data_IF_720237764597
#
_entry.id   IF_720237764597
#
_cell.length_a   1.000
_cell.length_b   1.000
_cell.length_c   1.000
_cell.angle_alpha   90.00
_cell.angle_beta   90.00
_cell.angle_gamma   90.00
#
_symmetry.space_group_name_H-M   'P 1'
#
loop_
_entity.id
_entity.type
_entity.pdbx_description
1 polymer ?
#
# COMPACT_ATOMS: atom_id res chain seq x y z
N UNK A 1 -9.73 -20.75 0.55
CA UNK A 1 -9.33 -20.70 1.79
C UNK A 1 -9.66 -18.87 2.12
N UNK A 2 -9.00 -18.06 1.95
CA UNK A 2 -9.33 -15.92 1.61
C UNK A 2 -10.65 -15.34 1.24
N UNK A 3 -11.10 -16.71 0.26
CA UNK A 3 -12.14 -15.90 -0.46
C UNK A 3 -13.65 -15.81 0.26
N UNK A 4 -13.76 -16.82 1.50
CA UNK A 4 -14.82 -16.74 2.23
C UNK A 4 -14.99 -15.95 3.35
N UNK A 5 -13.78 -15.23 3.21
CA UNK A 5 -14.16 -14.21 4.63
C UNK A 5 -13.53 -12.79 4.48
N UNK A 6 -13.50 -12.53 2.96
CA UNK A 6 -13.51 -11.22 2.70
C UNK A 6 -14.30 -10.49 1.51
N UNK A 7 -14.43 -9.44 1.60
CA UNK A 7 -15.57 -8.29 0.56
C UNK A 7 -17.03 -7.65 1.61
N UNK A 8 -17.75 -7.23 0.69
CA UNK A 8 -18.98 -6.99 1.42
C UNK A 8 -19.58 -7.05 1.98
N UNK A 9 -19.65 -6.30 3.85
CA UNK A 9 -20.17 -7.12 4.70
C UNK A 9 -19.60 -7.64 5.62
N UNK A 10 -17.96 -7.87 5.29
CA UNK A 10 -16.84 -8.75 6.29
C UNK A 10 -15.62 -7.73 6.40
N UNK A 11 -15.24 -7.21 5.75
CA UNK A 11 -14.02 -6.20 5.67
C UNK A 11 -14.24 -5.19 4.52
N UNK A 12 -13.75 -4.96 3.25
CA UNK A 12 -14.00 -3.93 2.45
C UNK A 12 -14.20 -4.85 0.99
N UNK A 13 -14.91 -3.94 0.06
CA UNK A 13 -15.13 -4.60 -1.19
C UNK A 13 -13.80 -5.02 -2.16
N UNK A 14 -12.50 -3.85 -1.90
CA UNK A 14 -11.48 -3.77 -2.85
C UNK A 14 -10.17 -4.96 -2.17
N UNK A 15 -10.88 -5.23 -0.56
CA UNK A 15 -8.98 -6.60 -0.11
C UNK A 15 -9.07 -7.42 -0.96
N UNK A 16 -9.88 -8.40 -1.54
CA UNK A 16 -9.48 -9.85 -2.51
C UNK A 16 -8.36 -8.79 -3.96
N UNK A 17 -8.68 -7.46 -4.40
CA UNK A 17 -8.18 -7.40 -5.63
C UNK A 17 -6.73 -6.97 -4.87
N UNK A 18 -6.98 -5.59 -3.98
CA UNK A 18 -5.51 -5.14 -3.27
C UNK A 18 -4.70 -6.28 -2.59
N UNK A 19 -5.12 -7.52 -2.24
CA UNK A 19 -4.40 -8.42 -1.60
C UNK A 19 -3.94 -9.29 -3.04
N UNK A 20 -4.00 -9.57 -3.58
CA UNK A 20 -4.14 -9.83 -4.67
C UNK A 20 -2.56 -9.54 -5.69
N UNK A 21 -2.72 -8.02 -5.71
CA UNK A 21 -2.20 -7.18 -6.31
C UNK A 21 -0.80 -6.87 -5.87
N UNK A 22 -0.56 -6.82 -4.22
CA UNK A 22 0.65 -6.63 -3.43
C UNK A 22 1.58 -7.63 -4.18
N UNK A 23 0.52 -8.78 -3.35
CA UNK A 23 1.07 -9.90 -3.63
C UNK A 23 2.01 -10.55 -5.11
N UNK A 24 1.69 -10.09 -6.22
CA UNK A 24 1.94 -10.17 -7.62
C UNK A 24 3.26 -8.90 -7.24
N UNK A 25 3.12 -7.99 -7.03
CA UNK A 25 4.01 -6.65 -7.06
C UNK A 25 5.61 -7.27 -6.08
N UNK A 26 5.11 -7.94 -4.86
CA UNK A 26 6.05 -8.31 -4.11
C UNK A 26 6.87 -9.72 -4.49
N UNK A 27 6.22 -10.45 -5.53
CA UNK A 27 7.01 -11.33 -6.01
C UNK A 27 7.91 -10.99 -7.20
N UNK A 28 7.65 -9.73 -8.34
CA UNK A 28 7.91 -9.17 -8.53
C UNK A 28 9.36 -8.48 -8.51
N UNK A 29 8.83 -7.89 -7.43
CA UNK A 29 9.88 -7.17 -6.87
C UNK A 29 11.36 -8.03 -6.15
N UNK A 30 11.05 -9.44 -5.42
CA UNK A 30 11.73 -10.03 -5.23
C UNK A 30 12.68 -10.90 -6.22
N UNK A 31 12.31 -10.77 -7.31
CA UNK A 31 12.71 -11.29 -8.67
C UNK A 31 13.91 -10.45 -9.31
N UNK A 32 12.97 -9.08 -8.98
CA UNK A 32 14.19 -7.73 -9.80
C UNK A 32 15.37 -7.73 -8.23
N UNK A 33 15.27 -7.99 -7.39
CA UNK A 33 16.00 -7.85 -6.23
C UNK A 33 17.17 -9.07 -6.86
N UNK A 34 16.97 -10.00 -6.85
CA UNK A 34 17.81 -10.99 -7.21
C UNK A 34 18.37 -10.55 -8.35
N UNK A 35 17.73 -10.09 -9.31
CA UNK A 35 18.77 -9.57 -10.72
C UNK A 35 19.77 -8.39 -10.54
N UNK A 36 18.96 -7.47 -9.47
CA UNK A 36 20.09 -6.25 -8.87
C UNK A 36 21.37 -6.58 -8.48
N UNK A 37 21.21 -7.79 -7.39
CA UNK A 37 22.33 -8.78 -7.01
C UNK A 37 23.31 -9.21 -8.16
N UNK A 38 22.78 -9.45 -9.13
CA UNK A 38 23.50 -10.36 -10.37
C UNK A 38 24.46 -9.42 -11.20
N UNK A 39 23.36 -8.09 -11.91
CA UNK A 39 23.59 -7.85 -12.94
C UNK A 39 24.26 -6.19 -12.16
N UNK A 40 23.75 -5.76 -11.47
CA UNK A 40 24.12 -4.25 -10.76
C UNK A 40 22.50 -3.35 -11.06
N UNK A 41 22.58 -2.37 -10.56
CA UNK A 41 21.92 -1.32 -10.05
C UNK A 41 21.56 -0.76 -12.06
N UNK A 42 22.36 -0.67 -12.47
CA UNK A 42 22.33 0.59 -13.78
C UNK A 42 21.63 -0.67 -14.66
N UNK A 43 21.63 -1.81 -15.01
CA UNK A 43 20.92 -2.34 -15.42
C UNK A 43 19.25 -2.50 -15.94
N UNK A 44 18.79 -2.28 -14.37
CA UNK A 44 17.40 -2.25 -13.74
C UNK A 44 16.58 -0.89 -15.21
N UNK A 45 15.63 -1.51 -15.31
CA UNK A 45 14.21 -0.47 -15.97
C UNK A 45 13.73 0.14 -15.11
N UNK A 46 13.30 1.63 -15.22
CA UNK A 46 12.40 2.45 -14.20
C UNK A 46 11.74 1.87 -13.93
N UNK A 47 10.47 0.46 -14.42
CA UNK A 47 9.50 -0.72 -13.77
C UNK A 47 10.47 -1.08 -12.70
N UNK A 48 11.65 -1.51 -13.00
CA UNK A 48 12.42 -2.26 -11.75
C UNK A 48 12.81 -1.49 -10.63
N UNK A 49 13.32 -0.42 -10.88
CA UNK A 49 13.41 0.58 -9.78
C UNK A 49 11.97 0.72 -8.68
N UNK A 50 11.18 1.01 -9.78
CA UNK A 50 9.31 1.21 -8.76
C UNK A 50 9.27 -0.27 -7.91
N UNK A 51 9.63 -1.18 -8.53
CA UNK A 51 9.19 -2.86 -7.44
C UNK A 51 10.28 -2.79 -6.39
N UNK A 52 11.23 -2.41 -6.95
CA UNK A 52 12.74 -2.37 -5.51
C UNK A 52 12.30 -1.37 -4.32
N UNK A 53 11.74 0.09 -5.03
CA UNK A 53 10.87 0.80 -4.29
C UNK A 53 10.04 0.21 -3.45
N UNK A 54 8.86 -0.08 -4.20
CA UNK A 54 7.46 -1.00 -3.53
C UNK A 54 8.09 -1.88 -2.29
N UNK A 55 8.77 -2.79 -2.96
CA UNK A 55 9.69 -4.25 -1.69
C UNK A 55 9.85 -3.42 -0.50
N UNK A 56 10.55 -2.61 -0.62
CA UNK A 56 11.99 -1.62 0.50
C UNK A 56 10.61 -0.98 1.60
N UNK A 57 9.57 -0.10 0.60
CA UNK A 57 8.65 0.41 1.47
C UNK A 57 7.10 -0.83 2.10
N UNK A 58 6.97 -1.94 1.94
CA UNK A 58 6.00 -2.79 1.77
C UNK A 58 7.00 -3.46 3.11
N UNK A 59 7.86 -4.09 2.85
CA UNK A 59 8.96 -4.82 4.15
C UNK A 59 8.74 -3.51 5.16
N UNK A 60 8.90 -2.54 5.16
CA UNK A 60 9.09 -1.29 6.48
C UNK A 60 8.14 -0.91 7.02
N UNK A 61 6.83 -0.69 6.20
CA UNK A 61 5.44 -0.09 6.49
C UNK A 61 4.34 -0.96 6.53
N UNK A 62 4.50 -2.31 5.68
CA UNK A 62 3.26 -2.66 5.85
C UNK A 62 3.38 -4.20 7.06
N UNK A 63 5.10 -5.18 6.93
CA UNK A 63 5.07 -6.04 7.63
C UNK A 63 5.18 -5.79 8.44
N UNK A 64 6.80 -4.89 8.98
CA UNK A 64 6.94 -4.00 10.07
C UNK A 64 6.22 -3.84 11.02
N UNK A 65 5.42 -4.01 11.97
CA UNK A 65 4.21 -3.76 12.84
C UNK A 65 4.94 -3.78 14.25
N UNK A 66 4.93 -2.64 14.87
CA UNK A 66 5.10 -2.39 16.20
C UNK A 66 4.53 -3.52 17.34
N UNK A 67 5.04 -4.00 18.45
CA UNK A 67 4.91 -4.84 19.24
C UNK A 67 3.60 -4.48 20.21
N UNK A 68 3.37 -3.02 19.96
CA UNK A 68 2.47 -2.69 20.63
C UNK A 68 0.76 -1.70 19.54
N UNK A 69 1.18 -1.95 18.45
CA UNK A 69 0.75 -1.61 17.38
C UNK A 69 -0.45 -2.53 17.09
N UNK A 70 -2.01 -2.07 17.28
CA UNK A 70 -2.95 -2.99 16.57
C UNK A 70 -3.55 -2.53 15.13
N UNK A 71 -3.02 -2.91 14.21
CA UNK A 71 -3.79 -2.33 13.06
C UNK A 71 -4.94 -3.08 12.76
N UNK A 72 -6.75 -2.45 12.44
CA UNK A 72 -7.50 -2.82 11.82
C UNK A 72 -7.18 -3.12 10.54
N UNK A 73 -7.85 -3.87 9.99
CA UNK A 73 -7.95 -4.56 8.59
C UNK A 73 -8.09 -3.22 7.62
N UNK A 74 -8.90 -2.14 7.78
CA UNK A 74 -8.99 -0.88 6.95
C UNK A 74 -7.89 -0.09 7.18
N UNK A 75 -6.84 -0.30 8.08
CA UNK A 75 -5.79 0.66 8.18
C UNK A 75 -4.85 -0.01 7.39
N UNK A 76 -5.00 -1.67 7.34
CA UNK A 76 -3.74 -2.37 6.58
C UNK A 76 -4.24 -2.58 5.08
N UNK A 77 -5.36 -2.04 4.38
CA UNK A 77 -6.13 -2.24 3.50
C UNK A 77 -5.59 -0.47 2.57
N UNK A 78 -5.53 0.62 3.92
CA UNK A 78 -5.33 1.82 3.39
C UNK A 78 -3.49 2.13 3.02
N UNK A 79 -3.09 1.23 4.31
CA UNK A 79 -1.33 1.21 3.87
C UNK A 79 -0.98 0.59 2.51
N UNK A 80 -2.29 -0.43 2.20
CA UNK A 80 -2.07 -1.51 0.91
C UNK A 80 -1.74 -0.52 -0.08
N UNK A 81 -3.08 0.14 -0.18
CA UNK A 81 -3.30 1.41 -1.27
C UNK A 81 -2.07 2.54 -1.18
N UNK A 82 -1.28 2.79 -0.23
CA UNK A 82 -0.47 3.79 -0.10
C UNK A 82 0.70 3.38 -0.95
N UNK A 83 1.15 2.01 -0.83
CA UNK A 83 1.85 1.17 -1.21
C UNK A 83 1.64 1.39 -2.86
N UNK A 84 0.32 0.68 -3.14
CA UNK A 84 0.40 0.47 -4.44
C UNK A 84 -0.05 1.99 -5.75
N UNK A 85 0.43 2.91 -4.90
CA UNK A 85 -0.01 4.42 -5.54
C UNK A 85 1.56 4.90 -6.07
N UNK A 86 2.35 3.91 -5.32
CA UNK A 86 3.86 4.14 -6.02
C UNK A 86 3.90 4.17 -7.88
N UNK A 87 3.47 2.79 -7.81
CA UNK A 87 3.01 2.58 -9.20
C UNK A 87 2.23 3.41 -10.17
N UNK A 88 2.15 3.53 -11.17
CA UNK A 88 1.26 4.40 -12.38
C UNK A 88 0.05 3.50 -12.41
N UNK A 89 -0.93 3.69 -12.41
CA UNK A 89 -2.44 2.95 -12.50
C UNK A 89 -2.52 2.28 -13.67
N UNK A 90 -1.46 2.00 -14.94
CA UNK A 90 -1.75 1.16 -15.95
C UNK A 90 -0.47 -0.04 -15.66
N UNK A 91 0.41 0.11 -14.80
CA UNK A 91 0.68 -1.37 -13.97
C UNK A 91 -0.27 -2.01 -12.99
N UNK A 92 -1.31 -1.81 -12.39
CA UNK A 92 -2.49 -1.90 -11.80
C UNK A 92 -3.44 -3.26 -12.34
N UNK A 93 -2.33 -3.95 -12.92
CA UNK A 93 -3.38 -4.67 -13.51
C UNK A 93 -4.29 -6.22 -13.32
N UNK A 94 -4.11 -6.21 -11.78
CA UNK A 94 -5.11 -7.25 -11.29
C UNK A 94 -5.79 -6.54 -10.31
N UNK A 95 -6.18 -5.24 -10.63
CA UNK A 95 -7.18 -4.17 -9.68
C UNK A 95 -8.31 -4.13 -11.04
N UNK A 96 -9.87 -4.28 -10.57
CA UNK A 96 -11.04 -3.84 -11.72
C UNK A 96 -10.85 -2.36 -12.07
N UNK A 97 -10.74 -1.83 -13.11
CA UNK A 97 -11.26 -0.67 -13.22
C UNK A 97 -11.91 0.65 -12.08
N UNK A 98 -13.25 -0.32 -11.72
CA UNK A 98 -13.95 0.39 -10.86
C UNK A 98 -13.54 0.70 -9.60
N UNK A 99 -13.17 -0.37 -9.08
CA UNK A 99 -12.49 -0.58 -7.63
C UNK A 99 -10.95 0.69 -7.86
N UNK A 100 -10.54 0.54 -9.13
CA UNK A 100 -9.25 1.15 -8.91
C UNK A 100 -9.78 2.92 -8.80
N UNK A 101 -10.63 3.55 -9.79
CA UNK A 101 -11.59 4.41 -10.14
C UNK A 101 -11.68 5.21 -9.01
N UNK A 102 -12.22 4.18 -7.36
CA UNK A 102 -12.89 4.77 -6.13
C UNK A 102 -11.95 4.91 -5.33
N UNK A 103 -10.77 3.92 -5.40
CA UNK A 103 -9.55 3.71 -4.52
C UNK A 103 -8.04 4.73 -4.80
N UNK A 104 -7.75 4.63 -5.83
CA UNK A 104 -6.61 5.40 -6.64
C UNK A 104 -6.31 6.74 -6.66
N UNK A 105 -7.14 7.43 -7.05
CA UNK A 105 -6.79 9.03 -6.47
C UNK A 105 -6.59 9.18 -4.91
N UNK A 106 -5.71 10.09 -5.06
CA UNK A 106 -5.57 10.81 -3.55
C UNK A 106 -6.44 11.56 -3.47
N UNK A 107 -7.65 11.17 -2.24
CA UNK A 107 -8.09 12.08 -1.96
C UNK A 107 -7.11 12.64 -0.61
N UNK A 108 -6.93 14.40 -1.62
CA UNK A 108 -5.81 14.98 -0.75
C UNK A 108 -5.97 15.95 0.62
N UNK A 109 -7.57 15.04 0.95
CA UNK A 109 -8.78 15.61 2.03
C UNK A 109 -8.25 15.55 3.37
N UNK A 110 -7.80 14.43 3.83
CA UNK A 110 -7.40 13.64 5.29
C UNK A 110 -5.87 14.06 5.67
N UNK A 111 -4.94 14.78 5.23
CA UNK A 111 -3.93 15.04 5.77
C UNK A 111 -3.69 16.55 6.27
N UNK A 112 -4.96 17.25 6.30
CA UNK A 112 -4.82 18.73 6.87
C UNK A 112 -5.51 19.06 8.30
N UNK A 113 -5.85 18.00 8.77
CA UNK A 113 -6.58 17.71 9.79
C UNK A 113 -6.28 17.47 11.41
N UNK A 114 -5.06 17.39 11.51
CA UNK A 114 -4.54 16.83 13.32
C UNK A 114 -3.37 17.71 13.70
N UNK A 115 -3.52 19.51 13.76
CA UNK A 115 -2.74 19.78 14.10
C UNK A 115 -3.78 21.26 14.72
N UNK A 116 -4.52 21.43 15.12
CA UNK A 116 -4.93 22.12 16.20
C UNK A 116 -5.97 21.99 17.44
N UNK A 117 -5.33 21.15 18.46
CA UNK A 117 -5.94 21.28 20.10
C UNK A 117 -5.42 22.94 20.56
N UNK A 118 -6.17 23.73 20.61
CA UNK A 118 -5.39 25.10 21.47
C UNK A 118 -5.82 24.55 23.13
N UNK A 119 -4.70 25.21 23.67
CA UNK A 119 -4.01 24.99 25.15
C UNK A 119 -5.28 26.15 26.04
N UNK A 120 -6.49 25.29 26.88
CA UNK A 120 -7.24 26.18 27.45
C UNK A 120 -6.58 25.83 28.65
N UNK A 121 -5.10 27.09 28.78
CA UNK A 121 -4.80 27.21 29.99
C UNK A 121 -4.54 28.55 30.33
N UNK A 122 -5.87 29.31 30.36
CA UNK A 122 -5.75 31.11 30.95
C UNK A 122 -7.27 31.23 31.10
N UNK A 123 -8.16 31.03 32.01
CA UNK A 123 -8.73 32.19 33.21
C UNK A 123 -9.61 31.83 34.17
N UNK A 124 -8.58 32.51 35.41
CA UNK A 124 -9.41 33.01 36.47
C UNK A 124 -10.11 31.95 37.63
#
# INVERSE_FOLDING_TARGET
>A
LMKSAIGEGMTREDHSDVSNQLYACYAIGKDVQAMKAVVGEEALTPEDLLYLEFLTKFEKNFISQGHYENRTIFESLDIGWQLLRIFPKEMLKRIPQSTLAKYYPRDTQKSAGAAAHPDQSTQL
#
